data_IF_592029027348
#
_entry.id   IF_592029027348
#
_cell.length_a   1.000
_cell.length_b   1.000
_cell.length_c   1.000
_cell.angle_alpha   90.00
_cell.angle_beta   90.00
_cell.angle_gamma   90.00
#
_symmetry.space_group_name_H-M   'P 1'
#
loop_
_entity.id
_entity.type
_entity.pdbx_description
1 polymer ?
#
# COMPACT_ATOMS: atom_id res chain seq x y z
N UNK A 1 -65.49 -9.01 36.01
CA UNK A 1 -64.14 -9.12 35.50
C UNK A 1 -63.19 -7.90 34.86
N UNK A 2 -62.66 -7.16 35.63
CA UNK A 2 -61.75 -6.23 34.88
C UNK A 2 -60.19 -5.86 35.85
N UNK A 3 -59.14 -5.90 35.31
CA UNK A 3 -58.35 -6.01 36.22
C UNK A 3 -57.62 -4.83 36.35
N UNK A 4 -56.70 -4.78 37.41
CA UNK A 4 -56.26 -3.10 37.79
C UNK A 4 -54.99 -3.50 37.69
N UNK A 5 -54.05 -1.90 36.52
CA UNK A 5 -52.51 -2.06 36.87
C UNK A 5 -52.61 -0.92 37.41
N UNK A 6 -51.12 -0.35 38.44
CA UNK A 6 -50.85 0.60 39.14
C UNK A 6 -49.34 0.38 38.21
N UNK A 7 -48.43 1.72 37.92
CA UNK A 7 -47.20 1.81 37.56
C UNK A 7 -46.45 3.08 38.96
N UNK A 8 -45.28 2.71 38.64
CA UNK A 8 -44.42 3.51 39.88
C UNK A 8 -43.30 3.79 38.65
N UNK A 9 -42.92 5.04 38.63
CA UNK A 9 -41.81 5.82 38.33
C UNK A 9 -40.72 5.57 39.24
N UNK A 10 -39.64 5.52 38.50
CA UNK A 10 -37.91 5.40 39.34
C UNK A 10 -37.67 6.57 39.06
N UNK A 11 -36.62 7.58 39.42
CA UNK A 11 -35.54 8.45 38.75
C UNK A 11 -34.24 8.63 39.73
N UNK A 12 -33.20 8.23 39.32
CA UNK A 12 -31.88 8.37 39.94
C UNK A 12 -30.88 9.03 38.86
N UNK A 13 -29.83 10.05 39.84
CA UNK A 13 -29.20 10.83 39.46
C UNK A 13 -27.93 11.32 40.39
N UNK A 14 -26.58 10.94 39.79
CA UNK A 14 -25.32 10.82 39.97
C UNK A 14 -24.28 12.13 40.03
N UNK A 15 -24.05 12.36 41.40
CA UNK A 15 -22.78 13.66 41.61
C UNK A 15 -21.52 12.84 41.64
N UNK A 16 -20.41 13.54 41.14
CA UNK A 16 -19.11 13.22 41.23
C UNK A 16 -18.22 14.35 42.28
N UNK A 17 -17.44 14.16 43.32
CA UNK A 17 -16.73 15.37 44.06
C UNK A 17 -15.05 14.89 43.60
N UNK A 18 -14.96 16.16 43.52
CA UNK A 18 -13.31 16.51 43.33
C UNK A 18 -12.23 16.44 44.43
N UNK A 19 -11.24 16.75 45.50
CA UNK A 19 -10.30 16.84 46.15
C UNK A 19 -9.97 18.33 46.09
N UNK A 20 -9.98 19.10 46.70
CA UNK A 20 -9.29 20.43 46.64
C UNK A 20 -7.52 20.40 47.16
N UNK A 21 -7.07 19.45 47.88
CA UNK A 21 -5.65 19.51 48.23
C UNK A 21 -4.87 19.28 47.49
N UNK A 22 -4.99 18.51 46.27
CA UNK A 22 -4.10 17.91 45.37
C UNK A 22 -3.53 19.10 44.15
N UNK A 23 -3.83 20.05 44.01
CA UNK A 23 -4.53 21.02 43.22
C UNK A 23 -2.94 21.96 43.48
N UNK A 24 -2.80 22.42 44.75
CA UNK A 24 -1.66 23.06 45.49
C UNK A 24 -0.38 22.87 45.75
N UNK A 25 -0.19 21.69 45.54
CA UNK A 25 1.40 20.98 45.74
C UNK A 25 1.85 21.08 44.09
N UNK A 26 0.97 21.10 43.18
CA UNK A 26 1.56 20.95 41.81
C UNK A 26 2.08 22.28 40.97
N UNK A 27 1.30 23.66 42.10
CA UNK A 27 1.89 24.78 40.91
C UNK A 27 2.90 25.09 41.99
N UNK A 28 3.59 24.49 43.12
CA UNK A 28 4.42 25.04 43.95
C UNK A 28 5.59 24.17 43.69
N UNK A 29 5.54 23.44 43.09
CA UNK A 29 6.42 22.49 41.88
C UNK A 29 7.23 23.15 40.76
N UNK A 30 6.00 23.67 39.90
CA UNK A 30 6.81 24.57 38.93
C UNK A 30 6.87 25.71 39.11
N UNK A 31 6.64 26.28 40.07
CA UNK A 31 7.41 27.93 40.15
C UNK A 31 8.47 27.30 40.73
N UNK A 32 9.09 26.26 41.35
CA UNK A 32 10.60 26.39 41.79
C UNK A 32 11.80 25.99 40.73
N UNK A 33 10.82 25.06 39.76
CA UNK A 33 11.50 24.36 38.26
C UNK A 33 11.87 26.06 37.31
N UNK A 34 10.90 26.75 37.50
CA UNK A 34 11.01 28.26 36.67
C UNK A 34 12.20 29.14 37.03
N UNK A 35 12.49 29.23 38.26
CA UNK A 35 13.78 29.97 38.82
C UNK A 35 14.82 29.07 38.78
N UNK A 36 15.43 27.73 38.41
CA UNK A 36 16.09 27.76 38.45
C UNK A 36 16.65 27.49 36.76
N UNK A 37 16.28 27.83 36.27
CA UNK A 37 16.49 27.59 34.90
C UNK A 37 16.64 28.95 34.17
N UNK A 38 17.30 30.22 34.58
CA UNK A 38 17.12 31.30 34.62
C UNK A 38 19.03 31.77 34.81
N UNK A 39 19.90 30.86 35.51
CA UNK A 39 21.12 31.31 35.79
C UNK A 39 21.94 30.93 34.85
N UNK A 40 22.68 31.81 33.52
CA UNK A 40 23.78 30.98 33.02
C UNK A 40 24.93 31.84 33.65
N UNK A 41 25.68 31.42 33.61
CA UNK A 41 27.12 31.68 34.46
C UNK A 41 28.21 31.86 32.72
N UNK A 42 27.89 33.06 32.49
CA UNK A 42 29.26 33.64 31.21
C UNK A 42 30.31 33.63 31.99
N UNK A 43 31.18 33.30 30.75
CA UNK A 43 32.50 33.57 31.19
C UNK A 43 33.08 35.02 30.45
N UNK A 44 33.88 35.46 32.05
CA UNK A 44 34.19 37.44 31.51
C UNK A 44 34.70 36.95 30.28
N UNK A 45 34.16 38.86 29.76
CA UNK A 45 34.50 38.84 28.49
C UNK A 45 35.62 40.12 28.50
N UNK A 46 36.66 39.73 28.96
CA UNK A 46 37.85 40.29 29.09
C UNK A 46 39.00 39.76 29.26
N UNK A 47 39.99 40.28 29.30
CA UNK A 47 41.51 39.83 29.86
C UNK A 47 42.35 40.83 29.95
N UNK A 48 43.50 40.48 31.01
CA UNK A 48 44.40 41.55 31.34
C UNK A 48 45.42 42.43 30.33
N UNK A 49 46.33 43.40 31.28
CA UNK A 49 46.77 44.28 30.47
C UNK A 49 47.44 45.04 31.34
N UNK A 50 48.73 45.25 31.29
CA UNK A 50 49.68 46.02 31.96
C UNK A 50 50.75 46.87 31.07
N UNK A 51 51.36 47.50 30.79
CA UNK A 51 52.20 48.84 30.50
C UNK A 51 53.02 49.41 31.39
N UNK A 52 54.47 50.05 30.78
CA UNK A 52 54.85 51.35 31.76
C UNK A 52 54.89 51.98 30.48
N UNK A 53 54.65 53.05 30.55
CA UNK A 53 54.54 54.72 30.06
C UNK A 53 55.53 55.47 30.03
N UNK A 54 55.94 55.72 28.89
CA UNK A 54 57.63 56.45 28.93
C UNK A 54 57.42 57.59 28.04
N UNK A 55 57.98 58.79 28.18
CA UNK A 55 58.07 60.24 27.47
C UNK A 55 59.08 59.65 26.04
N UNK A 56 59.22 60.66 24.77
CA UNK A 56 60.21 60.65 24.65
C UNK A 56 61.74 60.76 24.82
N UNK A 57 61.89 61.54 25.95
CA UNK A 57 62.80 61.55 26.78
C UNK A 57 63.59 59.73 27.68
N UNK A 58 62.39 59.19 27.56
CA UNK A 58 62.51 57.86 27.85
C UNK A 58 62.23 57.76 29.74
N UNK A 59 61.95 59.25 30.18
CA UNK A 59 61.14 59.69 31.74
C UNK A 59 60.60 58.60 31.43
N UNK A 60 59.32 58.12 33.13
CA UNK A 60 58.29 57.61 33.09
C UNK A 60 57.09 58.76 33.43
N UNK A 61 55.99 58.30 32.62
CA UNK A 61 54.89 59.39 32.15
C UNK A 61 54.58 59.18 33.78
N UNK A 62 54.34 59.81 35.28
CA UNK A 62 54.19 59.21 36.92
C UNK A 62 52.87 60.10 37.02
N UNK A 63 51.81 59.27 37.68
CA UNK A 63 51.15 59.83 38.99
C UNK A 63 50.33 61.08 37.67
N UNK A 64 49.95 60.63 36.42
CA UNK A 64 48.82 61.50 35.45
C UNK A 64 48.06 60.68 34.69
N UNK A 65 47.14 60.99 34.77
CA UNK A 65 45.78 60.59 34.00
C UNK A 65 45.98 60.50 32.31
N UNK A 66 45.64 59.54 31.70
CA UNK A 66 46.25 59.16 30.18
C UNK A 66 44.93 58.61 29.79
N UNK A 67 44.99 58.63 28.54
CA UNK A 67 44.05 58.08 27.90
C UNK A 67 44.47 56.76 26.84
N UNK A 68 43.69 55.57 26.66
CA UNK A 68 44.27 54.41 25.81
C UNK A 68 43.45 53.99 24.85
N UNK A 69 43.86 53.66 24.08
CA UNK A 69 43.18 53.38 23.07
C UNK A 69 43.58 51.56 22.64
N UNK A 70 43.03 50.57 22.90
CA UNK A 70 43.52 49.39 22.40
C UNK A 70 42.77 48.43 21.37
N UNK A 71 43.74 48.04 20.38
CA UNK A 71 42.67 47.43 19.17
C UNK A 71 42.94 46.27 19.00
N UNK A 72 41.83 45.09 18.72
CA UNK A 72 42.32 44.33 18.66
C UNK A 72 42.27 43.73 16.40
N UNK A 73 43.12 43.64 16.12
CA UNK A 73 43.67 42.81 14.64
C UNK A 73 43.50 41.75 14.83
N UNK A 74 42.79 41.30 13.48
CA UNK A 74 43.00 39.49 12.98
C UNK A 74 43.74 39.28 12.09
N UNK A 75 44.70 38.19 11.73
CA UNK A 75 45.81 38.18 10.41
C UNK A 75 46.67 39.37 10.37
N UNK A 76 46.40 40.16 8.92
CA UNK A 76 47.74 40.66 8.82
C UNK A 76 47.63 42.03 9.78
N UNK A 77 48.82 42.27 10.90
CA UNK A 77 48.66 44.00 11.27
C UNK A 77 47.89 45.35 10.90
N UNK A 78 47.24 45.29 9.50
CA UNK A 78 47.06 46.64 8.90
C UNK A 78 45.43 47.02 8.57
N UNK A 79 44.73 45.66 8.21
CA UNK A 79 43.37 45.83 7.18
C UNK A 79 42.26 45.44 8.24
N UNK A 80 42.42 45.07 9.09
CA UNK A 80 41.23 43.85 9.61
C UNK A 80 41.07 44.45 11.64
N UNK A 81 40.73 45.27 11.59
CA UNK A 81 40.40 45.83 13.08
C UNK A 81 38.76 45.32 13.26
N UNK A 82 38.71 44.24 14.59
CA UNK A 82 37.77 43.46 15.00
C UNK A 82 36.74 44.03 16.25
N UNK A 83 38.08 45.07 16.78
CA UNK A 83 37.28 45.52 17.96
C UNK A 83 38.33 46.53 18.59
N UNK A 84 37.44 47.77 18.98
CA UNK A 84 38.62 49.02 19.81
C UNK A 84 38.01 49.37 20.19
N UNK A 85 38.58 49.93 21.60
CA UNK A 85 38.36 50.19 22.95
C UNK A 85 38.57 51.60 23.47
N UNK A 86 38.62 52.53 24.15
CA UNK A 86 39.11 53.64 25.17
C UNK A 86 38.76 52.92 26.34
N UNK A 87 40.00 53.76 27.25
CA UNK A 87 40.06 53.84 28.53
C UNK A 87 41.10 54.56 29.15
N UNK A 88 40.24 55.94 30.55
CA UNK A 88 40.91 56.50 31.21
C UNK A 88 41.55 55.67 32.09
N UNK A 89 42.99 56.06 32.30
CA UNK A 89 43.50 55.49 33.17
C UNK A 89 44.65 56.38 33.89
N UNK A 90 44.88 56.21 35.14
CA UNK A 90 46.38 56.50 35.75
C UNK A 90 47.13 55.95 35.98
N UNK A 91 48.30 56.47 35.87
CA UNK A 91 49.78 55.73 35.52
C UNK A 91 50.42 56.22 37.59
N UNK A 92 51.43 54.94 37.59
CA UNK A 92 51.48 55.17 39.43
C UNK A 92 52.83 56.00 39.11
N UNK A 93 53.23 56.04 40.43
CA UNK A 93 55.44 56.41 40.60
C UNK A 93 56.02 56.20 38.90
N UNK A 94 56.19 54.88 39.01
CA UNK A 94 56.93 53.93 38.09
C UNK A 94 56.28 54.46 36.62
N UNK A 95 55.18 55.23 36.18
CA UNK A 95 55.13 55.08 34.89
C UNK A 95 53.61 54.10 34.45
N UNK A 96 53.59 52.83 35.48
CA UNK A 96 52.94 51.73 34.87
C UNK A 96 51.15 51.93 35.50
N UNK A 97 50.33 50.91 34.46
CA UNK A 97 49.57 50.97 34.21
C UNK A 97 48.75 49.14 34.21
N UNK A 98 47.62 49.32 34.63
CA UNK A 98 46.78 47.70 34.92
C UNK A 98 45.87 48.30 34.67
N UNK A 99 45.12 47.24 33.58
CA UNK A 99 43.65 47.01 33.47
C UNK A 99 43.02 45.95 32.64
N UNK A 100 42.12 45.73 32.60
CA UNK A 100 41.33 44.77 31.65
C UNK A 100 41.23 45.66 30.18
N UNK A 101 41.34 44.76 28.88
CA UNK A 101 40.53 44.60 27.71
C UNK A 101 39.89 44.26 27.54
N UNK A 102 38.31 44.71 26.90
CA UNK A 102 37.30 44.10 27.00
C UNK A 102 36.28 45.12 28.07
N UNK A 103 36.94 45.59 28.73
CA UNK A 103 36.03 46.44 29.63
C UNK A 103 35.97 47.93 29.52
N UNK A 104 36.60 48.37 28.85
CA UNK A 104 36.27 49.77 27.98
C UNK A 104 35.34 50.50 27.27
N UNK A 105 35.18 51.53 27.20
CA UNK A 105 34.36 51.67 26.10
C UNK A 105 34.61 51.96 24.92
N UNK A 106 33.52 51.07 24.17
CA UNK A 106 33.68 50.71 22.81
C UNK A 106 33.91 51.35 21.37
N UNK A 107 34.83 51.42 20.81
CA UNK A 107 35.10 52.58 19.71
C UNK A 107 34.23 51.96 18.32
N UNK A 108 34.58 50.27 18.57
CA UNK A 108 33.95 49.79 17.41
C UNK A 108 33.70 47.87 17.38
N UNK A 109 33.13 47.56 16.49
CA UNK A 109 33.09 46.19 17.41
C UNK A 109 32.56 45.65 18.44
N UNK A 110 32.55 44.59 18.63
CA UNK A 110 31.86 43.87 20.04
C UNK A 110 32.89 43.23 20.20
N UNK A 111 33.26 42.90 21.39
CA UNK A 111 34.09 42.06 21.94
C UNK A 111 33.86 40.50 22.40
N UNK A 112 32.38 40.34 22.67
CA UNK A 112 31.98 39.59 23.28
C UNK A 112 31.73 38.27 21.42
N UNK A 113 31.62 39.04 20.11
CA UNK A 113 31.83 38.33 18.96
C UNK A 113 32.77 38.54 18.42
N UNK A 114 34.05 38.26 18.86
CA UNK A 114 35.60 37.78 18.06
C UNK A 114 35.42 36.39 18.37
N UNK A 115 35.40 35.45 16.93
CA UNK A 115 35.95 34.43 17.10
C UNK A 115 37.52 34.03 17.87
N UNK A 116 37.29 33.52 18.43
CA UNK A 116 39.20 33.93 19.17
C UNK A 116 39.62 32.69 18.74
N UNK A 117 38.89 31.40 17.78
CA UNK A 117 39.51 29.85 17.69
C UNK A 117 40.04 30.72 16.04
N UNK A 118 40.18 31.47 15.23
CA UNK A 118 40.24 31.81 14.10
C UNK A 118 41.51 32.66 13.74
N UNK A 119 42.76 32.70 14.35
CA UNK A 119 43.71 33.33 15.17
C UNK A 119 45.05 33.18 13.49
N UNK A 120 46.03 34.15 13.86
CA UNK A 120 46.91 35.03 15.00
C UNK A 120 45.92 36.62 15.07
N UNK A 121 45.98 36.89 15.87
CA UNK A 121 45.42 37.84 16.69
C UNK A 121 46.67 39.00 17.09
N UNK A 122 46.28 40.36 16.88
CA UNK A 122 47.48 41.76 17.22
C UNK A 122 46.41 42.27 18.27
N UNK A 123 47.38 43.05 18.74
CA UNK A 123 47.13 44.14 19.59
C UNK A 123 47.85 45.28 18.79
N UNK A 124 47.28 46.56 18.56
CA UNK A 124 47.61 47.59 18.59
C UNK A 124 47.22 48.76 19.77
N UNK A 125 48.51 49.37 20.33
CA UNK A 125 47.83 50.08 21.67
C UNK A 125 48.57 51.60 21.23
N UNK A 126 47.52 52.03 21.84
CA UNK A 126 47.72 53.84 21.14
C UNK A 126 47.72 54.59 22.44
N UNK A 127 47.92 55.66 22.45
CA UNK A 127 48.18 56.59 24.09
C UNK A 127 48.01 58.14 23.66
N UNK A 128 47.22 58.47 24.11
CA UNK A 128 47.17 60.37 24.60
C UNK A 128 47.43 60.71 26.43
N UNK A 129 48.41 60.75 26.05
CA UNK A 129 49.41 61.25 27.40
C UNK A 129 48.66 62.11 27.97
N UNK A 130 48.65 63.75 27.41
CA UNK A 130 47.52 65.00 27.59
C UNK A 130 46.27 65.00 27.77
N UNK A 131 45.77 63.73 27.29
CA UNK A 131 44.56 63.41 27.15
C UNK A 131 43.92 64.83 26.33
N UNK A 132 44.34 64.88 25.33
CA UNK A 132 43.95 66.20 24.03
C UNK A 132 43.02 66.00 22.99
N UNK A 133 42.46 64.36 23.15
CA UNK A 133 41.77 63.90 22.31
C UNK A 133 42.86 62.97 20.99
N UNK A 134 44.06 62.97 20.80
CA UNK A 134 45.21 62.31 19.98
C UNK A 134 45.82 61.58 20.29
N UNK A 135 45.81 60.57 20.08
CA UNK A 135 46.20 59.08 19.93
C UNK A 135 47.79 58.72 19.20
N UNK A 136 48.56 58.87 19.98
CA UNK A 136 49.90 58.50 19.28
C UNK A 136 49.86 56.99 18.96
N UNK A 137 50.49 55.76 18.17
CA UNK A 137 50.70 54.40 18.18
C UNK A 137 52.12 54.40 18.97
N UNK A 138 51.60 53.47 20.12
CA UNK A 138 52.78 52.78 20.71
C UNK A 138 53.60 51.60 20.43
N UNK A 139 52.70 51.04 19.13
CA UNK A 139 53.19 49.80 18.57
C UNK A 139 51.92 48.80 18.52
N UNK A 140 52.28 47.98 17.52
CA UNK A 140 51.91 46.25 17.59
C UNK A 140 52.33 45.14 18.22
N UNK A 141 51.57 44.49 18.59
CA UNK A 141 52.10 43.27 19.29
C UNK A 141 51.27 41.74 19.08
N UNK A 142 51.90 40.69 18.81
CA UNK A 142 50.97 39.72 18.29
C UNK A 142 50.24 39.02 20.13
N UNK A 143 49.28 38.63 19.82
CA UNK A 143 48.49 38.08 21.32
C UNK A 143 48.75 36.56 20.86
N UNK A 144 49.41 36.01 22.38
CA UNK A 144 49.57 34.79 22.60
C UNK A 144 48.53 34.36 23.49
N UNK A 145 48.49 32.70 23.20
CA UNK A 145 47.68 32.19 24.43
C UNK A 145 48.39 31.70 25.87
N UNK A 146 47.41 32.42 26.47
CA UNK A 146 47.54 31.57 28.18
C UNK A 146 47.51 30.25 28.35
N UNK A 147 48.16 29.94 29.17
CA UNK A 147 48.02 28.04 29.60
C UNK A 147 46.81 27.87 29.39
N UNK A 148 45.79 28.52 30.23
CA UNK A 148 44.36 28.39 30.39
C UNK A 148 43.71 27.78 29.06
N UNK A 149 44.16 28.76 28.10
CA UNK A 149 43.65 28.61 26.65
C UNK A 149 44.12 27.77 25.82
N UNK A 150 45.55 27.47 26.46
CA UNK A 150 46.41 25.94 25.46
C UNK A 150 45.86 24.76 25.95
N UNK A 151 45.13 24.96 27.51
CA UNK A 151 44.61 23.56 28.25
C UNK A 151 42.60 23.45 27.06
N UNK A 152 42.15 24.62 27.00
CA UNK A 152 40.92 24.45 26.15
C UNK A 152 41.01 23.88 24.96
N UNK A 153 41.88 24.00 23.90
CA UNK A 153 42.27 23.51 22.85
C UNK A 153 42.39 21.59 23.19
N UNK A 154 42.72 21.12 24.01
CA UNK A 154 42.90 20.19 24.31
C UNK A 154 41.74 19.32 25.01
N UNK A 155 40.79 20.14 25.72
CA UNK A 155 39.58 19.89 25.85
C UNK A 155 38.67 20.00 24.73
N UNK A 156 38.66 20.82 23.35
CA UNK A 156 37.67 20.48 22.28
C UNK A 156 38.62 19.19 21.50
N UNK A 157 38.65 18.18 21.98
CA UNK A 157 38.78 16.81 21.43
C UNK A 157 37.62 16.49 20.77
N UNK A 158 37.15 17.19 19.44
CA UNK A 158 36.60 16.98 17.80
C UNK A 158 35.93 15.23 18.40
N UNK A 159 34.52 15.18 18.86
CA UNK A 159 34.00 14.32 18.26
C UNK A 159 33.19 14.69 17.18
N UNK A 160 33.29 14.37 15.94
CA UNK A 160 32.32 15.24 14.91
C UNK A 160 30.68 14.80 15.31
N UNK A 161 30.39 13.39 15.79
CA UNK A 161 29.41 12.51 15.94
C UNK A 161 29.48 11.73 14.91
N UNK A 162 30.75 11.71 13.44
CA UNK A 162 30.74 10.72 12.45
C UNK A 162 31.56 9.77 13.34
N UNK A 163 31.01 8.02 13.04
CA UNK A 163 31.38 7.08 13.26
C UNK A 163 32.57 6.30 12.77
N UNK A 164 33.18 7.50 11.81
CA UNK A 164 34.25 7.49 11.03
C UNK A 164 35.94 8.09 11.90
N UNK A 165 35.28 8.92 12.72
CA UNK A 165 36.44 9.68 13.31
C UNK A 165 37.06 8.46 14.89
N UNK A 166 36.54 7.46 14.97
CA UNK A 166 36.74 6.41 16.30
C UNK A 166 37.64 5.47 15.91
N UNK A 167 38.80 5.91 16.62
CA UNK A 167 40.10 4.52 16.71
C UNK A 167 39.55 3.61 17.52
N UNK A 168 40.10 2.41 16.68
CA UNK A 168 39.69 0.87 17.09
C UNK A 168 38.34 0.27 16.48
N UNK A 169 37.55 0.66 15.97
CA UNK A 169 36.36 0.53 15.31
C UNK A 169 35.86 -1.23 15.85
N UNK A 170 35.11 -1.72 15.74
CA UNK A 170 34.87 -4.02 15.72
C UNK A 170 34.95 -3.44 14.43
N UNK A 171 35.97 -4.49 13.93
CA UNK A 171 35.97 -4.94 12.14
C UNK A 171 34.53 -5.75 12.28
N UNK A 172 33.75 -5.04 10.91
CA UNK A 172 32.77 -5.83 10.71
C UNK A 172 32.32 -7.84 9.99
N UNK A 173 32.13 -8.09 10.31
CA UNK A 173 31.92 -9.27 9.67
C UNK A 173 31.11 -9.49 8.65
N UNK A 174 31.36 -8.67 7.50
CA UNK A 174 30.69 -8.59 6.35
C UNK A 174 30.76 -10.05 5.78
N UNK A 175 29.93 -10.35 4.92
CA UNK A 175 29.46 -11.78 4.83
C UNK A 175 30.05 -11.97 3.27
N UNK A 176 31.13 -11.06 3.00
CA UNK A 176 31.65 -11.21 1.45
C UNK A 176 33.25 -10.93 1.12
N UNK A 177 33.84 -10.60 2.73
CA UNK A 177 35.19 -10.94 2.70
C UNK A 177 35.57 -12.09 3.97
N UNK A 178 36.27 -12.61 3.91
CA UNK A 178 36.69 -13.16 5.11
C UNK A 178 38.15 -12.33 5.50
N UNK A 179 37.93 -11.29 6.53
CA UNK A 179 38.66 -10.28 7.13
C UNK A 179 38.75 -10.90 8.01
N UNK A 180 38.37 -11.69 9.07
CA UNK A 180 38.34 -12.24 10.09
C UNK A 180 39.10 -14.12 10.15
N UNK A 181 39.59 -14.59 8.93
CA UNK A 181 39.92 -16.00 9.02
C UNK A 181 38.87 -17.45 9.46
N UNK A 182 37.81 -16.84 8.97
CA UNK A 182 37.35 -17.86 9.09
C UNK A 182 37.65 -19.26 7.95
N UNK A 183 36.91 -20.46 7.92
CA UNK A 183 37.20 -21.82 7.17
C UNK A 183 36.03 -21.70 6.14
N UNK A 184 36.67 -21.62 5.24
CA UNK A 184 35.75 -21.34 3.89
C UNK A 184 35.47 -22.66 3.05
N UNK A 185 36.55 -23.58 3.36
CA UNK A 185 36.96 -24.82 3.04
C UNK A 185 36.99 -25.65 3.70
N UNK A 186 36.50 -27.11 3.37
CA UNK A 186 37.66 -28.27 4.05
C UNK A 186 38.69 -28.89 3.50
N UNK A 187 39.53 -28.95 5.02
CA UNK A 187 40.67 -28.91 4.94
C UNK A 187 41.37 -29.99 4.64
N UNK A 188 40.65 -31.38 4.50
CA UNK A 188 41.29 -32.57 4.37
C UNK A 188 40.57 -33.21 2.99
N UNK A 189 39.94 -32.52 2.18
CA UNK A 189 38.47 -32.81 1.09
C UNK A 189 38.00 -34.26 1.43
N UNK A 190 38.13 -34.91 2.45
CA UNK A 190 37.11 -36.05 2.86
C UNK A 190 35.25 -35.71 3.17
N UNK A 191 34.46 -36.16 2.53
CA UNK A 191 32.92 -35.91 2.78
C UNK A 191 32.29 -37.41 3.30
N UNK A 192 33.42 -38.23 3.92
CA UNK A 192 33.18 -39.97 4.11
C UNK A 192 33.68 -40.50 5.51
N UNK A 193 34.35 -39.51 6.00
CA UNK A 193 35.13 -39.56 7.62
C UNK A 193 34.05 -39.31 8.58
N UNK A 194 33.34 -38.08 8.37
CA UNK A 194 32.17 -37.79 9.09
C UNK A 194 31.37 -37.88 9.72
N UNK A 195 30.62 -38.94 8.94
CA UNK A 195 29.60 -39.89 9.06
C UNK A 195 29.71 -41.06 9.78
N UNK A 196 30.19 -41.21 10.96
CA UNK A 196 29.84 -42.51 11.52
C UNK A 196 29.18 -43.04 12.13
N UNK A 197 28.09 -44.04 12.05
CA UNK A 197 27.38 -44.73 12.85
C UNK A 197 27.83 -45.31 14.28
N UNK A 198 27.16 -44.89 14.96
CA UNK A 198 27.14 -45.62 16.51
C UNK A 198 26.25 -46.80 16.46
N UNK A 199 26.44 -47.67 16.72
CA UNK A 199 25.62 -49.10 16.65
C UNK A 199 25.88 -49.42 18.39
N UNK A 200 24.91 -49.92 18.86
CA UNK A 200 25.41 -50.88 20.43
C UNK A 200 24.87 -52.00 20.00
N UNK A 201 25.87 -53.19 20.82
CA UNK A 201 25.52 -54.51 21.08
C UNK A 201 25.59 -54.94 22.76
N UNK A 202 24.76 -55.23 23.43
CA UNK A 202 24.61 -55.63 25.45
C UNK A 202 25.23 -54.06 26.20
N UNK A 203 26.08 -54.03 26.45
CA UNK A 203 27.16 -52.84 27.16
C UNK A 203 28.06 -52.23 26.58
N UNK A 204 28.20 -52.12 25.39
CA UNK A 204 29.53 -51.34 24.65
C UNK A 204 28.82 -51.01 23.16
N UNK A 205 29.36 -49.24 23.09
CA UNK A 205 28.73 -49.11 21.80
C UNK A 205 30.11 -48.93 20.91
N UNK A 206 30.21 -48.71 19.30
CA UNK A 206 30.78 -49.07 18.63
C UNK A 206 30.58 -47.88 17.18
N UNK A 207 31.67 -47.87 16.86
CA UNK A 207 31.79 -46.93 15.53
C UNK A 207 32.21 -47.71 13.99
N UNK A 208 31.68 -47.09 13.30
CA UNK A 208 31.27 -48.22 12.13
C UNK A 208 32.55 -47.73 11.44
N UNK A 209 33.57 -46.88 11.85
CA UNK A 209 35.00 -46.94 11.66
C UNK A 209 36.10 -47.60 12.27
N UNK A 210 35.52 -48.46 13.19
CA UNK A 210 36.57 -49.07 14.35
C UNK A 210 36.50 -47.65 15.67
N UNK A 211 36.65 -48.58 16.66
CA UNK A 211 36.80 -48.15 18.18
C UNK A 211 35.33 -48.30 18.98
N UNK A 212 35.54 -48.16 19.87
CA UNK A 212 34.60 -49.28 21.07
C UNK A 212 34.54 -47.80 22.79
N UNK A 213 33.66 -48.18 22.82
CA UNK A 213 32.91 -47.67 24.42
C UNK A 213 32.63 -48.36 25.16
N UNK A 214 32.72 -49.22 26.33
CA UNK A 214 31.87 -49.60 27.39
C UNK A 214 30.96 -49.17 28.06
N UNK A 215 29.81 -49.32 28.37
CA UNK A 215 29.08 -48.49 28.74
C UNK A 215 29.27 -48.84 30.30
N UNK A 216 29.39 -47.71 31.43
CA UNK A 216 29.24 -48.03 32.88
C UNK A 216 27.69 -48.98 33.18
N UNK A 217 28.38 -49.85 33.96
CA UNK A 217 26.68 -50.38 34.73
C UNK A 217 25.84 -49.45 34.80
N UNK A 218 24.75 -49.51 34.98
CA UNK A 218 23.63 -48.90 34.68
C UNK A 218 23.41 -48.09 35.81
N UNK A 219 22.99 -46.99 36.53
CA UNK A 219 22.17 -47.39 37.68
C UNK A 219 21.28 -47.65 37.83
N UNK A 220 20.87 -48.55 39.22
CA UNK A 220 19.58 -49.20 39.32
C UNK A 220 18.35 -48.79 39.52
N UNK A 221 18.26 -47.50 39.44
CA UNK A 221 16.97 -46.95 39.47
C UNK A 221 16.76 -46.46 41.29
N UNK A 222 17.53 -46.82 42.44
CA UNK A 222 17.35 -46.89 43.54
C UNK A 222 17.95 -45.45 43.88
N UNK A 223 17.54 -44.36 44.09
CA UNK A 223 17.84 -43.25 44.69
C UNK A 223 18.80 -43.45 45.93
N UNK A 224 18.58 -44.26 46.42
CA UNK A 224 19.95 -44.58 47.94
C UNK A 224 20.99 -45.38 47.20
N UNK A 225 21.53 -45.12 45.89
CA UNK A 225 22.40 -46.31 45.03
C UNK A 225 23.33 -44.87 45.01
N UNK A 226 22.53 -43.43 45.13
CA UNK A 226 23.32 -42.74 44.45
C UNK A 226 24.76 -42.15 45.53
N UNK A 227 25.95 -41.94 45.52
CA UNK A 227 27.41 -41.26 45.74
C UNK A 227 27.16 -40.36 45.24
N UNK A 228 27.08 -38.83 46.37
CA UNK A 228 27.12 -37.61 45.85
C UNK A 228 25.08 -37.19 45.74
N UNK A 229 24.69 -37.58 46.78
CA UNK A 229 22.86 -36.91 46.61
C UNK A 229 23.31 -35.46 46.59
N UNK A 230 22.31 -34.87 45.91
CA UNK A 230 22.23 -33.29 46.16
C UNK A 230 22.11 -33.11 47.54
N UNK A 231 22.52 -32.07 48.09
CA UNK A 231 22.05 -31.43 49.30
C UNK A 231 21.14 -30.84 49.35
N UNK A 232 19.47 -31.23 49.90
CA UNK A 232 18.34 -30.40 49.20
C UNK A 232 18.07 -29.22 50.92
N UNK A 233 19.10 -29.80 51.55
CA UNK A 233 18.75 -28.48 53.22
C UNK A 233 18.94 -27.01 52.60
N UNK A 234 19.19 -26.45 52.03
CA UNK A 234 19.52 -24.81 51.42
C UNK A 234 18.59 -24.57 50.44
N UNK A 235 17.51 -25.46 49.70
CA UNK A 235 16.74 -25.14 48.89
C UNK A 235 15.52 -24.60 49.32
N UNK A 236 14.94 -23.14 48.48
CA UNK A 236 13.88 -22.54 48.73
C UNK A 236 12.91 -23.36 48.95
N UNK A 237 12.60 -23.21 50.26
CA UNK A 237 10.56 -23.93 50.63
C UNK A 237 9.83 -22.70 50.65
N UNK A 238 10.22 -21.38 50.39
CA UNK A 238 8.96 -20.59 50.55
C UNK A 238 8.58 -20.09 49.14
N UNK A 239 7.39 -21.59 48.98
CA UNK A 239 6.33 -21.19 48.14
C UNK A 239 5.46 -20.04 47.88
N UNK A 240 5.74 -18.53 48.38
CA UNK A 240 5.12 -17.41 48.44
C UNK A 240 5.74 -16.71 47.54
N UNK A 241 6.74 -16.90 47.50
CA UNK A 241 7.82 -16.18 46.18
C UNK A 241 7.64 -16.93 44.76
N UNK A 242 7.14 -18.38 44.73
CA UNK A 242 7.22 -19.36 43.62
C UNK A 242 6.18 -18.40 42.94
N UNK A 243 6.66 -18.83 41.30
CA UNK A 243 5.27 -18.14 40.30
C UNK A 243 4.52 -19.16 40.22
N UNK A 244 3.32 -18.80 40.43
CA UNK A 244 2.18 -19.16 40.06
C UNK A 244 1.30 -19.96 38.77
N UNK A 245 2.35 -19.62 38.08
CA UNK A 245 1.80 -20.22 36.63
C UNK A 245 0.81 -19.45 35.78
N UNK A 246 0.51 -18.34 35.87
CA UNK A 246 -0.82 -17.61 35.54
C UNK A 246 0.43 -16.81 35.11
N UNK A 247 -0.01 -16.23 33.44
CA UNK A 247 0.60 -14.98 32.55
C UNK A 247 0.13 -13.91 33.16
N UNK A 248 -1.30 -13.96 34.03
CA UNK A 248 -1.81 -12.52 34.70
C UNK A 248 -0.25 -12.11 35.42
N UNK A 249 0.57 -12.54 36.67
CA UNK A 249 1.05 -12.69 37.40
C UNK A 249 2.86 -12.29 37.08
N UNK A 250 3.10 -12.15 35.26
CA UNK A 250 4.20 -11.63 35.15
C UNK A 250 4.47 -10.12 34.65
N UNK A 251 5.41 -9.21 35.26
CA UNK A 251 5.21 -8.42 34.66
C UNK A 251 6.53 -7.68 34.09
N UNK A 252 6.23 -6.76 32.74
CA UNK A 252 7.43 -6.54 31.89
C UNK A 252 7.19 -7.72 30.63
N UNK A 253 5.59 -7.92 30.41
CA UNK A 253 5.29 -8.92 29.31
C UNK A 253 5.10 -8.50 28.52
N UNK A 254 5.10 -8.56 27.04
CA UNK A 254 4.95 -7.85 25.84
C UNK A 254 3.23 -8.08 25.52
N UNK A 255 2.73 -6.55 25.27
CA UNK A 255 1.58 -6.71 25.00
C UNK A 255 1.15 -7.30 24.06
N UNK A 256 -0.13 -7.80 24.01
CA UNK A 256 -0.92 -9.02 23.14
C UNK A 256 -1.17 -7.86 21.96
N UNK A 257 -0.86 -8.33 21.08
CA UNK A 257 -1.78 -7.37 19.72
C UNK A 257 -3.41 -8.09 19.54
N UNK A 258 -4.09 -7.61 20.71
CA UNK A 258 -5.38 -7.73 21.11
C UNK A 258 -6.13 -6.18 20.53
N UNK A 259 -6.53 -6.34 19.36
CA UNK A 259 -8.13 -5.53 19.28
C UNK A 259 -8.60 -4.40 19.55
N UNK A 260 -7.52 -3.62 20.40
CA UNK A 260 -8.01 -2.01 20.69
C UNK A 260 -7.12 -1.36 20.54
N UNK A 261 -5.59 -1.36 20.39
CA UNK A 261 -4.77 -0.10 19.95
C UNK A 261 -4.37 -0.32 18.50
N UNK A 262 -4.31 0.51 17.82
CA UNK A 262 -4.26 0.70 16.31
C UNK A 262 -2.84 0.94 16.52
N UNK A 263 -1.86 -0.41 16.65
CA UNK A 263 -0.35 0.18 16.73
C UNK A 263 0.46 0.09 15.29
N UNK A 264 -0.40 -0.90 14.69
CA UNK A 264 0.72 -1.21 13.32
C UNK A 264 -0.09 -0.51 11.67
N UNK A 265 -0.78 0.44 11.97
CA UNK A 265 -1.48 1.79 11.14
C UNK A 265 -2.64 0.61 10.04
N UNK A 266 -3.44 -0.64 10.83
CA UNK A 266 -4.60 -0.97 9.83
C UNK A 266 -5.25 -0.16 9.82
N UNK A 267 -6.77 -0.33 8.86
CA UNK A 267 -7.43 0.95 8.61
C UNK A 267 -8.58 0.20 9.74
N UNK A 268 -9.00 1.08 10.74
CA UNK A 268 -10.30 0.89 11.83
C UNK A 268 -11.29 1.29 11.58
N UNK A 269 -11.45 2.44 10.22
CA UNK A 269 -12.80 3.13 9.80
C UNK A 269 -12.59 2.94 8.37
N UNK A 270 -14.04 2.99 7.56
CA UNK A 270 -13.98 2.95 5.91
C UNK A 270 -13.76 4.33 5.82
N UNK A 271 -12.95 4.73 4.67
CA UNK A 271 -12.28 5.69 3.99
C UNK A 271 -13.06 6.52 3.37
N UNK A 272 -14.09 6.11 2.94
CA UNK A 272 -14.95 7.19 2.15
C UNK A 272 -16.61 7.24 3.40
N UNK A 273 -16.78 6.63 4.19
CA UNK A 273 -17.46 6.29 5.59
C UNK A 273 -18.91 5.84 4.80
N UNK A 274 -19.04 5.09 3.41
CA UNK A 274 -20.25 4.48 2.89
C UNK A 274 -20.13 3.19 3.73
N UNK A 275 -21.36 2.41 3.77
CA UNK A 275 -21.32 0.61 4.04
C UNK A 275 -22.22 0.82 2.95
N UNK A 276 -22.70 1.18 1.58
CA UNK A 276 -23.10 0.85 1.09
C UNK A 276 -22.71 0.04 -0.75
N UNK A 277 -21.95 0.87 -1.04
CA UNK A 277 -20.86 0.26 -1.96
C UNK A 277 -20.16 -0.98 -2.07
N UNK A 278 -19.73 -1.34 -0.74
CA UNK A 278 -18.92 -2.61 -0.65
C UNK A 278 -19.44 -4.28 -0.60
N UNK A 279 -20.80 -3.84 -0.47
CA UNK A 279 -21.60 -5.54 -0.39
C UNK A 279 -22.20 -5.55 -2.01
N UNK A 280 -21.81 -5.72 -3.46
CA UNK A 280 -22.71 -5.68 -4.23
C UNK A 280 -23.45 -7.26 -4.48
N UNK A 281 -24.23 -7.12 -4.50
CA UNK A 281 -25.76 -8.53 -4.45
C UNK A 281 -25.79 -8.67 -6.13
N UNK A 282 -25.42 -9.87 -6.50
CA UNK A 282 -25.39 -10.71 -7.90
C UNK A 282 -26.88 -10.83 -7.88
N UNK A 283 -27.33 -10.56 -8.76
CA UNK A 283 -28.88 -11.15 -9.16
C UNK A 283 -29.40 -11.46 -10.36
N UNK A 284 -29.98 -12.77 -10.58
CA UNK A 284 -30.17 -12.60 -11.78
C UNK A 284 -32.05 -12.40 -11.83
N UNK A 285 -32.50 -12.14 -12.64
CA UNK A 285 -33.74 -11.88 -13.22
C UNK A 285 -34.29 -11.47 -14.59
N UNK A 286 -35.01 -12.59 -15.21
CA UNK A 286 -35.92 -12.85 -16.26
C UNK A 286 -34.43 -13.50 -17.24
N UNK A 287 -34.05 -12.67 -18.25
CA UNK A 287 -32.92 -13.16 -19.09
C UNK A 287 -31.59 -11.75 -18.58
N UNK A 288 -31.46 -11.21 -17.80
CA UNK A 288 -30.48 -10.56 -17.12
C UNK A 288 -29.69 -10.62 -16.06
N UNK A 289 -28.42 -10.89 -15.84
CA UNK A 289 -27.56 -10.35 -14.69
C UNK A 289 -27.21 -9.02 -14.35
N UNK A 290 -27.79 -8.70 -12.58
CA UNK A 290 -27.49 -7.44 -12.94
C UNK A 290 -27.17 -6.88 -11.11
N UNK A 291 -26.05 -6.21 -10.91
CA UNK A 291 -25.43 -5.84 -9.30
C UNK A 291 -26.63 -4.80 -8.81
N UNK A 292 -26.56 -4.89 -7.41
CA UNK A 292 -27.31 -4.21 -6.76
C UNK A 292 -27.71 -3.24 -6.60
N UNK A 293 -26.75 -2.20 -7.34
CA UNK A 293 -26.39 -0.57 -7.65
C UNK A 293 -25.90 -0.36 -9.12
N UNK A 294 -25.99 -1.42 -9.89
CA UNK A 294 -25.12 -1.52 -10.76
C UNK A 294 -26.29 -1.66 -12.73
N UNK A 295 -25.31 -1.49 -13.69
CA UNK A 295 -25.56 -2.11 -14.80
C UNK A 295 -26.06 -3.63 -15.17
N UNK A 296 -27.19 -3.61 -15.63
CA UNK A 296 -27.45 -5.44 -16.67
C UNK A 296 -26.83 -5.35 -17.37
N UNK A 297 -26.47 -6.89 -17.50
CA UNK A 297 -25.97 -7.87 -18.65
C UNK A 297 -27.20 -8.66 -19.32
N UNK A 298 -27.75 -8.38 -20.79
CA UNK A 298 -28.51 -9.54 -20.81
C UNK A 298 -27.58 -10.73 -21.48
N UNK A 299 -28.39 -12.03 -20.89
CA UNK A 299 -27.91 -13.30 -21.23
C UNK A 299 -28.29 -13.64 -22.71
N UNK A 300 -27.71 -14.17 -23.23
CA UNK A 300 -27.75 -15.18 -24.59
C UNK A 300 -29.03 -16.27 -24.31
N UNK A 301 -30.04 -15.66 -25.29
CA UNK A 301 -30.91 -16.27 -25.20
C UNK A 301 -31.71 -16.25 -26.59
N UNK A 302 -32.73 -16.97 -26.79
CA UNK A 302 -33.86 -17.62 -28.14
C UNK A 302 -35.11 -16.56 -27.70
N UNK A 303 -35.46 -15.46 -28.68
CA UNK A 303 -36.59 -15.05 -29.07
C UNK A 303 -37.37 -16.01 -29.80
N UNK A 304 -38.75 -16.37 -28.86
CA UNK A 304 -39.92 -17.44 -29.88
C UNK A 304 -40.84 -16.60 -30.64
N UNK A 305 -41.71 -16.48 -31.10
CA UNK A 305 -42.66 -16.21 -32.06
C UNK A 305 -43.36 -17.08 -32.48
N UNK A 306 -44.54 -17.61 -32.69
CA UNK A 306 -45.89 -18.46 -32.75
C UNK A 306 -46.73 -17.68 -34.07
N UNK A 307 -47.26 -18.08 -35.32
CA UNK A 307 -47.83 -17.59 -36.30
C UNK A 307 -49.03 -19.26 -36.42
N UNK A 308 -50.05 -18.64 -36.10
CA UNK A 308 -51.01 -19.71 -37.11
C UNK A 308 -50.88 -19.75 -38.77
N UNK A 309 -50.34 -20.92 -38.82
CA UNK A 309 -50.36 -21.00 -40.55
C UNK A 309 -52.17 -21.35 -41.19
N UNK A 310 -52.48 -20.06 -41.99
CA UNK A 310 -53.84 -20.22 -42.32
C UNK A 310 -53.77 -21.07 -43.53
N UNK A 311 -55.26 -21.24 -43.91
CA UNK A 311 -55.44 -21.71 -45.27
C UNK A 311 -55.29 -21.03 -46.11
N UNK A 312 -54.33 -21.51 -47.38
CA UNK A 312 -53.58 -20.68 -48.11
C UNK A 312 -53.75 -21.83 -49.77
N UNK A 313 -54.74 -21.36 -50.62
CA UNK A 313 -54.87 -21.94 -51.82
C UNK A 313 -54.71 -21.32 -53.34
N UNK A 314 -54.08 -22.01 -54.22
CA UNK A 314 -53.48 -21.85 -55.70
C UNK A 314 -54.68 -22.76 -56.48
N UNK A 315 -55.03 -22.06 -57.07
CA UNK A 315 -56.23 -23.16 -58.07
C UNK A 315 -55.22 -24.49 -59.00
N UNK A 316 -54.59 -23.56 -59.60
CA UNK A 316 -53.76 -24.47 -60.56
C UNK A 316 -52.51 -23.58 -60.78
N UNK A 317 -51.20 -24.52 -60.84
CA UNK A 317 -49.97 -24.42 -61.25
C UNK A 317 -49.37 -24.48 -62.37
N UNK A 318 -48.90 -23.93 -63.24
CA UNK A 318 -48.24 -24.35 -64.90
C UNK A 318 -47.02 -23.88 -64.83
N UNK A 319 -46.02 -24.71 -64.98
CA UNK A 319 -44.49 -24.19 -65.11
C UNK A 319 -44.39 -24.57 -66.61
N UNK A 320 -44.01 -23.31 -66.87
CA UNK A 320 -43.26 -22.91 -68.30
C UNK A 320 -41.62 -22.89 -68.30
N UNK A 321 -40.87 -23.23 -66.72
CA UNK A 321 -39.18 -23.01 -67.03
C UNK A 321 -39.19 -24.33 -65.99
N UNK A 322 -38.06 -24.75 -65.68
CA UNK A 322 -37.64 -25.87 -64.04
C UNK A 322 -37.73 -24.77 -63.15
N UNK A 323 -38.02 -25.64 -61.70
CA UNK A 323 -37.69 -24.93 -60.78
C UNK A 323 -38.51 -23.57 -60.37
N UNK A 324 -39.37 -23.20 -61.27
CA UNK A 324 -40.16 -22.43 -61.38
C UNK A 324 -40.96 -22.06 -60.24
N UNK A 325 -41.16 -21.08 -59.08
CA UNK A 325 -41.77 -20.87 -58.05
C UNK A 325 -42.90 -20.17 -58.47
N UNK A 326 -44.66 -20.39 -57.64
CA UNK A 326 -45.00 -19.50 -57.93
C UNK A 326 -45.92 -19.20 -56.37
N UNK A 327 -45.64 -17.95 -55.86
CA UNK A 327 -45.93 -17.79 -54.72
C UNK A 327 -47.80 -18.34 -54.11
N UNK A 328 -48.02 -19.14 -53.46
CA UNK A 328 -49.16 -19.26 -52.74
C UNK A 328 -50.16 -18.09 -52.05
N UNK A 329 -48.93 -17.66 -51.46
CA UNK A 329 -49.66 -16.35 -49.96
C UNK A 329 -48.70 -16.57 -48.95
N UNK A 330 -49.44 -15.32 -48.41
CA UNK A 330 -48.33 -14.37 -47.13
C UNK A 330 -48.97 -15.64 -46.15
N UNK A 331 -48.41 -16.26 -45.02
CA UNK A 331 -48.69 -17.19 -43.71
C UNK A 331 -49.15 -15.86 -42.63
N UNK A 332 -47.99 -14.89 -42.82
CA UNK A 332 -48.31 -14.02 -41.86
C UNK A 332 -46.74 -12.95 -41.83
N UNK A 333 -46.84 -12.21 -40.21
CA UNK A 333 -45.59 -11.39 -40.64
C UNK A 333 -45.03 -11.39 -38.84
N UNK A 334 -44.02 -11.56 -38.78
CA UNK A 334 -42.98 -11.76 -37.27
C UNK A 334 -41.95 -10.45 -37.42
N UNK A 335 -41.45 -9.79 -36.45
CA UNK A 335 -40.50 -8.80 -35.79
C UNK A 335 -39.15 -9.30 -35.29
N UNK A 336 -37.93 -9.28 -36.23
CA UNK A 336 -37.05 -9.33 -36.42
C UNK A 336 -35.95 -8.58 -35.09
N UNK A 337 -35.62 -8.98 -34.02
CA UNK A 337 -35.16 -7.59 -33.42
C UNK A 337 -33.27 -7.12 -33.52
N UNK A 338 -32.73 -7.99 -34.12
CA UNK A 338 -31.36 -7.56 -34.05
C UNK A 338 -30.42 -8.30 -35.50
N UNK A 339 -30.11 -7.12 -36.42
CA UNK A 339 -29.47 -7.66 -37.76
C UNK A 339 -28.48 -9.00 -37.77
N UNK A 340 -27.73 -8.70 -36.04
CA UNK A 340 -27.09 -10.08 -36.17
C UNK A 340 -26.97 -11.45 -36.11
N UNK A 341 -28.11 -11.80 -35.76
CA UNK A 341 -29.60 -12.60 -35.53
C UNK A 341 -29.36 -13.57 -36.53
N UNK A 342 -29.16 -15.07 -36.18
CA UNK A 342 -29.56 -16.13 -37.49
C UNK A 342 -31.32 -16.61 -37.04
N UNK A 343 -32.10 -16.77 -37.74
CA UNK A 343 -33.36 -17.06 -37.54
C UNK A 343 -33.75 -18.55 -38.10
N UNK A 344 -34.33 -19.87 -37.11
CA UNK A 344 -34.49 -20.83 -37.33
C UNK A 344 -36.23 -20.75 -37.73
N UNK A 345 -37.24 -21.34 -38.75
CA UNK A 345 -38.41 -20.66 -39.06
C UNK A 345 -38.85 -22.72 -39.01
N UNK A 346 -39.60 -23.23 -38.19
CA UNK A 346 -40.37 -24.55 -37.78
C UNK A 346 -41.43 -24.24 -38.40
N UNK A 347 -41.88 -25.19 -39.27
CA UNK A 347 -43.25 -25.16 -40.07
C UNK A 347 -43.76 -26.69 -39.94
N UNK A 348 -44.74 -26.58 -39.10
CA UNK A 348 -45.70 -27.58 -39.27
C UNK A 348 -47.08 -27.44 -39.97
N UNK A 349 -47.38 -28.46 -40.95
CA UNK A 349 -48.33 -27.86 -41.97
C UNK A 349 -48.53 -29.06 -42.39
N UNK A 350 -50.04 -29.04 -42.98
CA UNK A 350 -50.55 -29.83 -43.90
C UNK A 350 -50.72 -29.32 -45.79
N UNK A 351 -50.29 -30.52 -46.39
CA UNK A 351 -50.17 -29.71 -47.97
C UNK A 351 -51.48 -31.07 -48.83
N UNK A 352 -51.69 -30.53 -49.81
CA UNK A 352 -52.89 -31.18 -50.75
C UNK A 352 -52.71 -30.34 -52.15
N UNK A 353 -52.83 -31.86 -52.76
CA UNK A 353 -52.24 -31.57 -54.12
C UNK A 353 -53.11 -32.29 -54.55
N UNK A 354 -54.88 -31.95 -55.51
CA UNK A 354 -55.51 -32.56 -56.07
C UNK A 354 -55.03 -33.54 -57.00
N UNK A 355 -54.04 -32.95 -58.40
CA UNK A 355 -53.96 -33.88 -59.32
C UNK A 355 -52.33 -33.20 -59.97
N UNK A 356 -51.79 -34.06 -60.36
CA UNK A 356 -50.54 -34.26 -61.48
C UNK A 356 -50.88 -33.96 -62.69
N UNK A 357 -49.75 -33.52 -63.65
CA UNK A 357 -49.94 -33.40 -65.17
C UNK A 357 -48.02 -33.46 -65.44
N UNK A 358 -47.74 -34.19 -66.32
CA UNK A 358 -46.28 -33.79 -65.86
C UNK A 358 -45.48 -34.04 -65.41
N UNK A 359 -45.66 -34.33 -64.14
CA UNK A 359 -45.25 -34.28 -62.77
C UNK A 359 -45.42 -35.34 -62.07
N UNK A 360 -44.79 -35.61 -60.57
CA UNK A 360 -45.20 -36.18 -59.91
C UNK A 360 -44.85 -35.96 -58.16
N UNK A 361 -44.71 -34.78 -58.11
CA UNK A 361 -44.91 -33.92 -56.57
C UNK A 361 -44.97 -32.36 -57.02
N UNK A 362 -45.43 -31.34 -55.94
CA UNK A 362 -44.96 -30.29 -55.77
C UNK A 362 -44.02 -30.37 -54.78
N UNK A 363 -43.31 -29.30 -55.07
CA UNK A 363 -42.43 -28.94 -53.86
C UNK A 363 -43.07 -28.04 -53.04
N UNK A 364 -43.09 -27.64 -51.98
CA UNK A 364 -43.74 -26.58 -51.33
C UNK A 364 -42.24 -25.57 -50.65
N UNK A 365 -42.51 -24.37 -50.29
CA UNK A 365 -41.08 -23.53 -50.19
C UNK A 365 -41.61 -22.62 -49.00
N UNK A 366 -41.04 -22.66 -47.75
CA UNK A 366 -40.94 -21.40 -47.19
C UNK A 366 -40.47 -20.21 -47.19
N UNK A 367 -40.36 -19.22 -47.32
CA UNK A 367 -39.24 -17.98 -47.82
C UNK A 367 -39.82 -16.09 -46.97
N UNK A 368 -39.09 -15.86 -46.47
CA UNK A 368 -39.01 -14.83 -45.76
C UNK A 368 -38.54 -13.29 -46.53
N UNK A 369 -39.73 -12.35 -47.00
CA UNK A 369 -39.68 -11.23 -47.80
C UNK A 369 -39.35 -12.19 -49.04
N UNK A 370 -40.05 -13.20 -49.20
CA UNK A 370 -39.93 -14.25 -51.07
C UNK A 370 -38.29 -14.45 -51.20
N UNK A 371 -37.87 -14.77 -50.05
CA UNK A 371 -36.38 -15.27 -50.38
C UNK A 371 -36.25 -16.48 -49.61
N UNK A 372 -35.36 -17.13 -50.45
CA UNK A 372 -35.42 -18.84 -50.02
C UNK A 372 -34.67 -19.40 -49.03
N UNK A 373 -34.80 -19.56 -47.95
CA UNK A 373 -33.42 -19.94 -47.30
C UNK A 373 -32.48 -20.45 -47.33
N UNK A 374 -31.19 -20.66 -46.93
CA UNK A 374 -30.10 -20.98 -47.15
C UNK A 374 -30.01 -22.09 -47.47
N UNK A 375 -29.50 -22.64 -48.94
CA UNK A 375 -29.14 -24.47 -49.22
C UNK A 375 -30.47 -24.68 -49.20
N UNK A 376 -31.79 -23.91 -49.52
CA UNK A 376 -33.19 -24.82 -49.71
C UNK A 376 -33.57 -25.57 -48.43
N UNK A 377 -33.25 -25.37 -47.62
CA UNK A 377 -33.73 -26.24 -46.31
C UNK A 377 -34.84 -25.56 -45.68
N UNK A 378 -36.09 -25.05 -46.30
CA UNK A 378 -36.95 -24.71 -46.36
C UNK A 378 -38.11 -25.10 -47.13
N UNK A 379 -37.45 -26.38 -48.30
CA UNK A 379 -38.45 -26.69 -48.98
C UNK A 379 -38.83 -28.70 -48.39
N UNK A 380 -40.26 -28.97 -48.58
CA UNK A 380 -41.04 -30.13 -48.76
C UNK A 380 -42.07 -30.63 -49.93
N UNK A 381 -41.51 -32.12 -50.05
CA UNK A 381 -42.37 -32.25 -51.31
C UNK A 381 -44.32 -32.75 -50.92
N UNK A 382 -44.79 -32.94 -51.67
CA UNK A 382 -46.03 -33.17 -51.81
C UNK A 382 -46.30 -34.46 -52.64
N UNK A 383 -45.72 -35.50 -52.35
CA UNK A 383 -46.34 -36.92 -53.62
C UNK A 383 -47.51 -37.18 -53.70
N UNK A 384 -48.26 -37.12 -53.22
CA UNK A 384 -49.96 -37.92 -52.84
C UNK A 384 -50.79 -37.41 -53.88
N UNK A 385 -50.86 -37.57 -54.80
CA UNK A 385 -52.42 -37.03 -55.53
C UNK A 385 -53.57 -37.85 -55.22
N UNK A 386 -54.45 -37.58 -55.05
CA UNK A 386 -55.89 -37.75 -54.37
C UNK A 386 -56.77 -37.48 -53.36
N UNK A 387 -56.52 -36.36 -53.32
CA UNK A 387 -56.87 -35.86 -51.83
C UNK A 387 -56.46 -36.21 -50.47
N UNK A 388 -55.64 -36.66 -49.94
CA UNK A 388 -54.89 -36.85 -49.06
C UNK A 388 -54.02 -36.07 -48.21
N UNK A 389 -54.47 -35.73 -47.12
CA UNK A 389 -53.28 -34.31 -47.05
C UNK A 389 -52.17 -35.47 -46.32
N UNK A 390 -51.18 -34.66 -47.07
CA UNK A 390 -49.47 -34.80 -46.31
C UNK A 390 -49.21 -34.13 -45.20
N UNK A 391 -49.11 -34.55 -43.84
CA UNK A 391 -48.51 -34.01 -42.98
C UNK A 391 -46.87 -33.43 -42.95
N UNK A 392 -46.80 -32.17 -42.81
CA UNK A 392 -45.28 -31.93 -43.24
C UNK A 392 -44.40 -30.80 -42.14
N UNK A 393 -43.14 -31.59 -41.21
CA UNK A 393 -42.23 -31.03 -40.85
C UNK A 393 -41.23 -30.43 -41.71
N UNK A 394 -40.90 -29.04 -41.28
CA UNK A 394 -39.47 -28.57 -42.14
C UNK A 394 -39.06 -27.50 -41.35
N UNK A 395 -37.60 -27.94 -40.61
CA UNK A 395 -37.36 -26.19 -40.50
C UNK A 395 -35.60 -26.37 -40.47
N UNK A 396 -35.61 -24.66 -41.25
CA UNK A 396 -34.38 -24.12 -41.71
C UNK A 396 -33.91 -22.72 -41.37
N UNK A 397 -33.04 -22.57 -41.62
CA UNK A 397 -32.22 -21.11 -41.40
C UNK A 397 -32.40 -20.40 -42.14
N UNK A 398 -32.42 -19.27 -41.62
CA UNK A 398 -32.28 -17.68 -42.79
C UNK A 398 -31.04 -17.01 -41.60
N UNK A 399 -29.79 -16.45 -41.92
CA UNK A 399 -28.97 -15.58 -41.97
C UNK A 399 -29.40 -14.32 -42.62
N UNK A 400 -28.58 -13.22 -42.00
CA UNK A 400 -28.63 -11.92 -42.74
C UNK A 400 -29.83 -11.55 -43.04
N UNK A 401 -31.02 -11.83 -42.82
CA UNK A 401 -32.26 -10.68 -42.42
C UNK A 401 -31.91 -9.59 -41.51
N UNK A 402 -32.17 -8.24 -42.10
CA UNK A 402 -32.33 -7.36 -40.78
C UNK A 402 -33.26 -7.19 -40.56
N UNK A 403 -32.88 -6.58 -38.84
CA UNK A 403 -33.78 -6.30 -37.88
C UNK A 403 -35.37 -5.48 -39.01
N UNK A 404 -36.12 -5.34 -38.04
CA UNK A 404 -37.54 -5.40 -38.44
C UNK A 404 -38.70 -6.07 -38.62
N UNK A 405 -39.95 -5.58 -39.21
CA UNK A 405 -40.72 -6.70 -39.62
C UNK A 405 -40.76 -7.19 -41.12
N UNK A 406 -41.11 -8.81 -41.21
CA UNK A 406 -40.64 -9.41 -42.05
C UNK A 406 -41.78 -10.28 -42.83
N UNK A 407 -42.56 -10.45 -43.86
CA UNK A 407 -43.44 -11.76 -44.10
C UNK A 407 -42.63 -12.92 -44.71
N UNK A 408 -43.54 -13.73 -44.04
CA UNK A 408 -43.27 -15.07 -44.58
C UNK A 408 -44.33 -15.50 -45.40
N UNK A 409 -43.80 -16.31 -46.29
CA UNK A 409 -44.89 -16.48 -47.42
C UNK A 409 -44.57 -18.12 -48.02
N UNK A 410 -45.64 -18.89 -48.27
CA UNK A 410 -45.32 -20.06 -49.41
C UNK A 410 -45.44 -19.62 -50.62
N UNK A 411 -44.42 -20.62 -51.02
CA UNK A 411 -44.08 -21.18 -52.61
C UNK A 411 -44.20 -22.55 -52.77
N UNK A 412 -44.63 -22.95 -54.30
CA UNK A 412 -44.88 -24.09 -54.83
C UNK A 412 -44.10 -24.30 -56.15
N UNK A 413 -43.54 -25.78 -56.36
CA UNK A 413 -43.15 -25.42 -57.73
C UNK A 413 -42.76 -27.58 -58.30
N UNK A 414 -43.65 -27.18 -59.35
CA UNK A 414 -43.61 -28.61 -60.01
C UNK A 414 -42.27 -29.04 -60.20
N UNK A 415 -40.86 -28.39 -60.81
CA UNK A 415 -40.28 -28.75 -60.24
C UNK A 415 -39.69 -28.66 -62.33
N UNK A 416 -40.30 -28.87 -63.08
CA UNK A 416 -39.71 -29.28 -64.65
C UNK A 416 -40.72 -28.92 -65.23
N UNK A 417 -40.35 -28.03 -66.80
CA UNK A 417 -40.88 -27.48 -67.78
C UNK A 417 -42.25 -28.34 -68.20
N UNK A 418 -43.09 -27.67 -68.52
CA UNK A 418 -44.33 -28.45 -69.24
C UNK A 418 -45.16 -28.89 -68.27
N UNK A 419 -44.74 -28.99 -67.01
CA UNK A 419 -46.16 -29.86 -65.92
C UNK A 419 -46.94 -28.91 -65.36
N UNK A 420 -48.14 -29.51 -65.07
CA UNK A 420 -48.92 -28.74 -64.44
C UNK A 420 -49.48 -29.70 -62.86
N UNK A 421 -49.51 -28.61 -62.03
CA UNK A 421 -50.83 -29.41 -60.40
C UNK A 421 -52.00 -28.37 -60.41
N UNK A 422 -52.90 -29.12 -59.84
CA UNK A 422 -54.42 -28.31 -60.13
C UNK A 422 -54.66 -29.06 -58.51
N UNK A 423 -55.50 -27.90 -57.79
CA UNK A 423 -55.70 -27.84 -56.33
C UNK A 423 -54.81 -27.95 -55.49
N UNK A 424 -53.63 -26.80 -55.25
CA UNK A 424 -52.51 -26.76 -54.63
C UNK A 424 -52.66 -26.05 -53.47
N UNK A 425 -52.72 -26.42 -52.11
CA UNK A 425 -53.08 -26.15 -51.11
C UNK A 425 -51.99 -26.31 -49.54
N UNK A 426 -51.99 -25.27 -48.75
CA UNK A 426 -51.50 -25.51 -47.60
C UNK A 426 -52.38 -25.04 -46.50
N UNK A 427 -52.58 -26.10 -45.82
CA UNK A 427 -53.38 -25.94 -44.55
C UNK A 427 -54.97 -26.14 -44.91
N UNK A 428 -55.05 -27.06 -45.89
CA UNK A 428 -56.63 -27.18 -46.53
C UNK A 428 -57.85 -27.20 -45.43
N UNK A 429 -57.81 -26.96 -44.27
CA UNK A 429 -58.85 -27.00 -43.34
C UNK A 429 -59.12 -28.22 -42.73
N UNK A 430 -59.83 -28.13 -41.32
CA UNK A 430 -59.66 -29.47 -40.37
C UNK A 430 -58.81 -29.67 -39.81
N UNK A 431 -58.07 -28.95 -39.58
CA UNK A 431 -56.56 -28.63 -38.26
C UNK A 431 -56.67 -27.22 -38.01
N UNK A 432 -57.14 -27.28 -36.71
CA UNK A 432 -57.17 -26.24 -36.32
C UNK A 432 -55.76 -25.74 -35.20
N UNK A 433 -54.71 -26.77 -34.94
CA UNK A 433 -53.68 -26.27 -34.29
C UNK A 433 -52.15 -26.24 -35.21
N UNK A 434 -52.60 -25.76 -36.34
CA UNK A 434 -50.88 -26.30 -36.77
C UNK A 434 -50.53 -24.71 -37.14
N UNK A 435 -49.24 -24.91 -36.69
CA UNK A 435 -47.97 -23.59 -36.31
C UNK A 435 -47.25 -23.52 -36.82
N UNK A 436 -46.48 -22.42 -37.05
CA UNK A 436 -45.24 -22.04 -37.28
C UNK A 436 -44.30 -20.98 -35.84
N UNK A 437 -43.16 -21.94 -35.63
CA UNK A 437 -42.04 -21.33 -34.64
C UNK A 437 -41.39 -20.62 -35.49
N UNK A 438 -40.70 -19.48 -35.02
CA UNK A 438 -39.62 -18.68 -35.55
C UNK A 438 -39.04 -18.60 -34.45
N UNK A 439 -37.44 -18.61 -34.25
CA UNK A 439 -37.07 -18.83 -33.35
C UNK A 439 -36.05 -17.92 -33.51
N UNK A 440 -35.47 -16.43 -32.88
CA UNK A 440 -34.10 -15.41 -32.82
C UNK A 440 -33.18 -16.28 -32.23
N UNK A 441 -31.70 -16.15 -32.74
CA UNK A 441 -31.11 -16.77 -32.41
C UNK A 441 -29.80 -15.41 -31.38
N UNK A 442 -29.70 -15.44 -30.10
CA UNK A 442 -28.95 -14.18 -29.77
C UNK A 442 -27.62 -14.39 -29.25
N UNK A 443 -26.60 -14.95 -30.07
CA UNK A 443 -25.19 -15.10 -29.61
C UNK A 443 -24.45 -15.32 -30.90
N UNK A 444 -23.05 -15.24 -30.93
CA UNK A 444 -22.45 -16.06 -31.44
C UNK A 444 -22.61 -17.61 -31.85
N UNK A 445 -22.89 -18.16 -32.71
CA UNK A 445 -22.91 -19.63 -33.21
C UNK A 445 -21.69 -19.62 -33.89
N UNK A 446 -20.52 -20.43 -33.10
CA UNK A 446 -19.36 -20.66 -33.32
C UNK A 446 -19.28 -22.40 -34.18
#
# INVERSE_FOLDING_TARGET
>A
MKPTVTTRKVSESLKTTKNPTTMKTFISLIGIFLICASLFAQSPQSFNYQAVLRDNGGLAISNQLVDMRFTILQGTPAVNSLYSETQTLNTNVNGLISTAIGNGMPVSGNFANIDWSVGPFFIKVELDADNSGTFIEMGTSQLLSVPFALYAEKAGNSFSGDYNDLSNKPQNVSTFSNDAGYITAEVDGSVTNEIQILSISHDTIFLTGGGFAKLPAGFDGDYNSLINKPDFTGWDTDASNDFDGQYSSLTGKPSNVSSFVNDAGYITAEVDGSTTNEIQTLSVSKDSIQLSSANKVKLPGVLVSELYVPTIFLANIHSTADEQYFKLGDIGTFTKQNDETILELIFNGHTLVSSYVGCNQVVFEIRIDNQAATGHSMQFPSFSPNTAFSMQYVTGFFSGISSGTHTISVWASTLFAGSDANGVHVNPGGFSQLRMMIKEYYGTHL
#
